data_IF_361455006487
#
_entry.id   IF_361455006487
#
_cell.length_a   1.000
_cell.length_b   1.000
_cell.length_c   1.000
_cell.angle_alpha   90.00
_cell.angle_beta   90.00
_cell.angle_gamma   90.00
#
_symmetry.space_group_name_H-M   'P 1'
#
loop_
_entity.id
_entity.type
_entity.pdbx_description
1 polymer ?
#
# COMPACT_ATOMS: atom_id res chain seq x y z
N UNK A 1 16.67 17.82 4.80
CA UNK A 1 16.87 16.86 3.89
C UNK A 1 16.75 15.80 4.15
N UNK A 2 15.46 15.42 5.12
CA UNK A 2 15.43 14.39 5.79
C UNK A 2 13.98 13.45 4.69
N UNK A 3 13.29 14.52 4.18
CA UNK A 3 12.28 14.20 4.00
C UNK A 3 11.89 13.20 2.43
N UNK A 4 12.90 13.22 1.47
CA UNK A 4 12.76 12.71 0.26
C UNK A 4 13.22 10.87 0.68
N UNK A 5 14.33 10.71 1.27
CA UNK A 5 14.58 9.69 1.91
C UNK A 5 13.76 8.87 2.77
N UNK A 6 13.00 9.56 3.46
CA UNK A 6 11.95 8.82 4.38
C UNK A 6 10.63 8.81 3.45
N UNK A 7 10.29 9.32 2.53
CA UNK A 7 9.53 9.16 1.49
C UNK A 7 9.56 7.77 0.86
N UNK A 8 11.27 7.98 0.44
CA UNK A 8 11.04 6.51 -0.02
C UNK A 8 11.06 5.13 0.17
N UNK A 9 11.65 5.37 1.54
CA UNK A 9 11.41 4.21 3.00
C UNK A 9 9.79 3.93 2.64
N UNK A 10 9.10 4.96 3.16
CA UNK A 10 7.49 5.11 2.90
C UNK A 10 6.91 4.28 2.06
N UNK A 11 7.28 4.98 0.73
CA UNK A 11 6.75 4.29 -0.64
C UNK A 11 7.00 2.65 -0.39
N UNK A 12 8.49 2.29 -0.45
CA UNK A 12 9.00 0.94 -0.42
C UNK A 12 7.93 0.11 0.32
N UNK A 13 8.15 0.39 1.59
CA UNK A 13 6.81 -0.13 2.95
C UNK A 13 5.68 -0.29 2.25
N UNK A 14 5.40 0.86 1.72
CA UNK A 14 4.13 0.50 0.96
C UNK A 14 3.08 -0.31 0.13
N UNK A 15 4.79 -0.02 -0.89
CA UNK A 15 4.20 -1.26 -1.94
C UNK A 15 4.90 -2.85 -1.39
N UNK A 16 5.90 -2.93 -0.20
CA UNK A 16 5.68 -4.44 -0.36
C UNK A 16 5.06 -4.93 0.69
N UNK A 17 4.11 -4.01 1.80
CA UNK A 17 2.61 -4.48 2.38
C UNK A 17 1.67 -4.41 1.23
N UNK A 18 1.48 -3.66 0.22
CA UNK A 18 0.66 -4.15 -1.18
C UNK A 18 0.47 -4.97 -1.79
N UNK A 19 1.91 -5.83 -1.61
CA UNK A 19 2.21 -7.19 -2.23
C UNK A 19 1.73 -8.42 -1.88
N UNK A 20 2.07 -8.50 -0.35
CA UNK A 20 1.69 -9.49 0.57
C UNK A 20 0.00 -9.24 0.88
N UNK A 21 -0.64 -8.28 0.51
CA UNK A 21 -2.01 -8.61 0.66
C UNK A 21 -2.70 -8.97 -1.00
N UNK A 22 -2.05 -8.57 -1.92
CA UNK A 22 -2.33 -9.26 -3.31
C UNK A 22 -2.01 -10.57 -3.54
N UNK A 23 -0.51 -10.99 -2.66
CA UNK A 23 -0.34 -12.57 -2.52
C UNK A 23 -1.10 -13.01 -1.77
N UNK A 24 -1.78 -13.12 -0.29
CA UNK A 24 -2.70 -13.38 0.05
C UNK A 24 -3.84 -14.29 -0.15
N UNK A 25 -3.53 -15.63 0.07
CA UNK A 25 -4.89 -16.29 -0.56
C UNK A 25 -6.19 -15.80 -0.39
N UNK A 26 -7.40 -15.52 -1.28
CA UNK A 26 -8.35 -15.16 -1.24
C UNK A 26 -9.54 -16.12 -0.64
N UNK A 27 -8.99 -17.63 -0.91
CA UNK A 27 -9.61 -19.18 -0.90
C UNK A 27 -9.94 -19.34 0.76
N UNK A 28 -10.88 -19.50 1.12
CA UNK A 28 -11.70 -20.13 2.47
C UNK A 28 -12.44 -17.71 3.12
N UNK A 29 -11.96 -17.09 2.71
CA UNK A 29 -12.32 -15.73 3.21
C UNK A 29 -13.81 -15.26 2.97
N UNK A 30 -14.54 -14.84 4.09
CA UNK A 30 -15.22 -14.15 4.08
C UNK A 30 -15.61 -12.89 3.26
N UNK A 31 -16.93 -12.90 2.82
CA UNK A 31 -17.06 -11.35 1.83
C UNK A 31 -16.54 -10.06 3.20
N UNK A 32 -16.70 -9.88 4.27
CA UNK A 32 -16.26 -9.05 4.84
C UNK A 32 -14.62 -8.81 4.59
N UNK A 33 -14.09 -10.26 4.95
CA UNK A 33 -12.60 -10.32 5.11
C UNK A 33 -12.20 -9.95 3.74
N UNK A 34 -12.46 -10.16 2.89
CA UNK A 34 -12.30 -10.04 1.27
C UNK A 34 -12.74 -7.99 1.16
N UNK A 35 -13.77 -7.77 1.54
CA UNK A 35 -14.03 -6.28 1.71
C UNK A 35 -12.73 -5.26 2.15
N UNK A 36 -12.64 -5.92 3.52
CA UNK A 36 -11.29 -5.21 4.18
C UNK A 36 -10.19 -5.33 3.54
N UNK A 37 -9.74 -6.73 3.02
CA UNK A 37 -8.48 -6.48 2.32
C UNK A 37 -8.65 -5.57 1.27
N UNK A 38 -9.40 -5.47 0.09
CA UNK A 38 -9.65 -4.31 -0.76
C UNK A 38 -9.56 -3.11 -0.67
N UNK A 39 -10.30 -3.32 0.98
CA UNK A 39 -9.87 -1.15 1.47
C UNK A 39 -8.73 -1.68 1.79
N UNK A 40 -8.10 -2.16 2.02
CA UNK A 40 -6.34 -1.54 2.83
C UNK A 40 -5.95 -1.47 1.40
N UNK A 41 -5.84 -2.60 -0.03
CA UNK A 41 -5.24 -2.19 -0.92
C UNK A 41 -5.53 -0.74 -1.16
N UNK A 42 -6.72 -0.22 -1.36
CA UNK A 42 -6.92 0.90 -1.95
C UNK A 42 -6.50 2.16 -1.58
N UNK A 43 -6.21 1.85 0.36
CA UNK A 43 -5.76 2.66 0.65
C UNK A 43 -4.35 3.19 0.64
N UNK A 44 -3.24 1.62 0.79
CA UNK A 44 -2.00 1.12 0.39
C UNK A 44 -1.76 1.84 -1.43
N UNK A 45 -2.58 2.35 -2.51
CA UNK A 45 -2.34 2.15 -3.55
C UNK A 45 -2.21 4.14 -3.76
N UNK A 46 -3.29 4.59 -2.88
CA UNK A 46 -3.69 6.08 -2.91
C UNK A 46 -2.40 6.86 -1.76
N UNK A 47 -1.77 5.88 -0.83
CA UNK A 47 -0.88 6.46 -0.15
C UNK A 47 0.29 6.45 -1.30
N UNK A 48 0.95 5.10 -2.10
CA UNK A 48 2.05 5.33 -3.05
C UNK A 48 2.23 6.15 -4.12
N UNK A 49 0.75 6.77 -4.37
CA UNK A 49 0.28 7.40 -4.94
C UNK A 49 0.36 8.79 -4.76
N UNK A 50 0.32 9.53 -3.65
CA UNK A 50 0.57 10.77 -2.50
C UNK A 50 1.67 10.74 -2.61
N UNK A 51 3.21 9.45 -2.14
CA UNK A 51 4.52 9.68 -1.85
C UNK A 51 4.89 9.57 -3.06
N UNK A 52 4.60 9.32 -4.24
CA UNK A 52 4.92 9.34 -5.48
C UNK A 52 4.97 10.80 -5.86
N UNK A 53 3.88 11.79 -6.20
CA UNK A 53 3.51 12.60 -6.62
C UNK A 53 4.48 13.90 -5.22
N UNK A 54 4.50 13.34 -4.06
CA UNK A 54 5.54 13.91 -3.23
C UNK A 54 7.11 14.25 -3.15
N UNK A 55 7.29 12.92 -4.40
CA UNK A 55 8.76 12.44 -4.24
C UNK A 55 9.15 13.23 -5.74
N UNK A 56 8.25 13.55 -6.48
CA UNK A 56 8.09 13.87 -8.19
C UNK A 56 8.09 15.62 -8.15
N UNK A 57 8.10 16.29 -7.37
CA UNK A 57 7.89 17.69 -6.96
C UNK A 57 9.88 17.93 -6.50
#
# INVERSE_FOLDING_TARGET
MTDRVQAKKDLQFCCDELIKYQNLSRTGLRHSELVAMDNIMIRLKEQIKNLHSALEI
#
